data_IF_184049013215
#
_entry.id   IF_184049013215
#
_cell.length_a   1.000
_cell.length_b   1.000
_cell.length_c   1.000
_cell.angle_alpha   90.00
_cell.angle_beta   90.00
_cell.angle_gamma   90.00
#
_symmetry.space_group_name_H-M   'P 1'
#
loop_
_entity.id
_entity.type
_entity.pdbx_description
1 polymer ?
#
# COMPACT_ATOMS: atom_id res chain seq x y z
N UNK A 1 19.21 -11.13 24.88
CA UNK A 1 20.27 -10.42 24.30
C UNK A 1 19.48 -9.48 23.09
N UNK A 2 18.36 -10.25 22.18
CA UNK A 2 18.32 -9.73 21.30
C UNK A 2 16.50 -8.79 21.35
N UNK A 3 15.80 -8.87 22.19
CA UNK A 3 15.05 -8.33 22.60
C UNK A 3 14.77 -6.67 22.87
N UNK A 4 15.77 -5.68 22.92
CA UNK A 4 15.90 -4.69 22.62
C UNK A 4 16.30 -3.75 20.92
N UNK A 5 16.87 -4.79 20.56
CA UNK A 5 17.24 -4.45 19.14
C UNK A 5 15.54 -4.82 17.95
N UNK A 6 15.22 -6.82 18.40
CA UNK A 6 14.20 -6.57 17.21
C UNK A 6 13.30 -5.23 18.32
N UNK A 7 12.76 -4.78 18.96
CA UNK A 7 11.85 -3.78 19.10
C UNK A 7 12.45 -2.85 18.59
N UNK A 8 13.61 -2.19 18.42
CA UNK A 8 14.42 -0.78 17.46
C UNK A 8 13.69 -0.96 16.27
N UNK A 9 13.86 -2.59 15.67
CA UNK A 9 14.00 -2.49 14.13
C UNK A 9 12.20 -2.58 14.23
N UNK A 10 11.43 -2.86 15.33
CA UNK A 10 10.00 -2.94 15.22
C UNK A 10 9.12 -1.80 14.94
N UNK A 11 9.75 -0.80 16.11
CA UNK A 11 9.68 0.95 15.71
C UNK A 11 10.27 1.09 14.30
N UNK A 12 10.90 1.15 13.70
CA UNK A 12 11.58 1.88 12.77
C UNK A 12 10.50 1.21 11.50
N UNK A 13 9.79 0.15 11.28
CA UNK A 13 9.27 -0.67 10.59
C UNK A 13 8.14 0.41 10.35
N UNK A 14 7.70 0.52 12.35
CA UNK A 14 6.45 1.24 12.46
C UNK A 14 6.28 3.05 11.89
N UNK A 15 7.35 3.66 11.93
CA UNK A 15 7.41 4.87 11.72
C UNK A 15 7.61 5.02 10.08
N UNK A 16 8.16 3.94 9.43
CA UNK A 16 8.55 3.59 8.18
C UNK A 16 6.86 3.72 7.42
N UNK A 17 6.30 2.89 8.04
CA UNK A 17 4.77 2.69 7.31
C UNK A 17 4.04 3.91 7.46
N UNK A 18 3.93 4.60 8.90
CA UNK A 18 3.24 5.94 8.70
C UNK A 18 3.91 6.79 7.75
N UNK A 19 4.73 7.60 7.55
CA UNK A 19 5.78 7.94 6.65
C UNK A 19 5.19 7.39 5.19
N UNK A 20 4.90 6.54 4.92
CA UNK A 20 4.82 5.82 3.41
C UNK A 20 3.42 6.31 3.50
N UNK A 21 2.32 5.99 4.12
CA UNK A 21 0.96 6.12 4.14
C UNK A 21 0.98 7.69 3.59
N UNK A 22 1.56 8.21 4.32
CA UNK A 22 1.33 10.10 4.71
C UNK A 22 1.62 10.26 3.26
N UNK A 23 2.99 9.74 2.80
CA UNK A 23 3.25 10.41 1.23
C UNK A 23 2.03 9.95 0.24
N UNK A 24 1.74 8.69 0.35
CA UNK A 24 0.49 8.14 -0.81
C UNK A 24 -0.79 9.23 -0.73
N UNK A 25 -1.32 9.05 0.82
CA UNK A 25 -2.09 10.57 0.68
C UNK A 25 -2.48 11.72 0.41
N UNK A 26 -0.79 12.48 0.41
CA UNK A 26 -0.54 13.78 -0.17
C UNK A 26 -0.32 13.80 -1.74
N UNK A 27 -0.80 12.43 -2.33
CA UNK A 27 -0.83 12.31 -4.18
C UNK A 27 -1.89 13.16 -4.48
N UNK A 28 -1.95 13.23 -5.64
CA UNK A 28 -3.29 14.01 -6.54
C UNK A 28 -3.62 13.01 -8.05
N UNK A 29 -4.78 12.22 -8.00
CA UNK A 29 -5.79 11.83 -6.81
C UNK A 29 -4.82 11.28 -5.56
N UNK A 30 -5.74 11.25 -4.56
CA UNK A 30 -5.35 10.68 -3.09
C UNK A 30 -5.93 8.98 -3.62
N UNK A 31 -5.30 8.23 -2.69
CA UNK A 31 -5.30 6.76 -2.80
C UNK A 31 -7.26 6.80 -2.40
N UNK A 32 -8.03 6.00 -3.25
CA UNK A 32 -9.38 5.46 -3.00
C UNK A 32 -9.42 3.78 -3.01
N UNK A 33 -9.75 3.35 -1.78
CA UNK A 33 -10.43 3.69 -0.33
C UNK A 33 -8.74 4.12 -0.12
N UNK A 34 -9.13 5.50 1.34
CA UNK A 34 -8.18 6.24 2.09
C UNK A 34 -7.36 5.28 3.00
N UNK A 35 -6.17 5.32 2.87
CA UNK A 35 -4.80 4.57 3.58
C UNK A 35 -5.03 5.02 4.62
N UNK A 36 -5.30 3.95 5.87
CA UNK A 36 -5.54 4.45 7.41
C UNK A 36 -3.82 3.76 7.69
N UNK A 37 -3.31 4.64 8.33
CA UNK A 37 -1.91 4.37 8.48
C UNK A 37 -1.90 3.41 9.91
N UNK A 38 -2.51 3.27 10.68
CA UNK A 38 -2.69 2.84 12.04
C UNK A 38 -3.21 0.76 11.18
N UNK A 39 -3.86 0.80 9.93
CA UNK A 39 -4.46 -0.60 10.01
C UNK A 39 -3.62 -1.23 8.16
N UNK A 40 -3.31 -2.43 8.70
CA UNK A 40 -2.53 -2.66 7.50
C UNK A 40 -3.47 -3.56 6.21
N UNK A 41 -4.79 -3.75 6.76
CA UNK A 41 -5.78 -4.14 6.07
C UNK A 41 -6.48 -3.38 4.49
N UNK A 42 -6.37 -4.24 3.71
CA UNK A 42 -6.75 -3.70 2.28
C UNK A 42 -5.83 -3.31 1.42
N UNK A 43 -4.32 -2.96 2.09
CA UNK A 43 -2.98 -2.25 1.54
C UNK A 43 -2.15 -4.05 0.52
N UNK A 44 -1.60 -3.49 0.10
CA UNK A 44 -0.79 -4.66 -1.06
C UNK A 44 -1.16 -4.91 -1.87
N UNK A 45 -1.29 -5.78 -2.19
CA UNK A 45 -1.97 -6.21 -3.98
C UNK A 45 -3.56 -5.91 -3.57
N UNK A 46 -4.27 -5.76 -2.61
CA UNK A 46 -5.64 -5.38 -2.58
C UNK A 46 -5.91 -4.13 -2.32
N UNK A 47 -4.95 -3.09 -2.83
CA UNK A 47 -5.53 -1.95 -3.32
C UNK A 47 -4.95 -1.25 -4.68
N UNK A 48 -5.17 -0.73 -5.06
CA UNK A 48 -4.59 -0.45 -6.76
C UNK A 48 -3.45 0.31 -6.68
N UNK A 49 -3.69 1.79 -5.91
CA UNK A 49 -2.40 2.19 -5.49
C UNK A 49 -1.34 1.32 -5.27
N UNK A 50 -0.97 0.87 -3.71
CA UNK A 50 -0.52 0.02 -3.40
C UNK A 50 0.21 -1.26 -4.35
N UNK A 51 -0.56 -1.84 -4.93
CA UNK A 51 -0.38 -2.49 -5.90
C UNK A 51 0.52 -2.56 -6.57
N UNK A 52 0.10 -1.41 -7.36
CA UNK A 52 0.61 -0.93 -8.94
C UNK A 52 2.17 -0.88 -7.81
N UNK A 53 2.73 -0.04 -7.06
CA UNK A 53 3.83 0.03 -6.33
C UNK A 53 4.80 -1.48 -6.23
N UNK A 54 3.82 -2.22 -6.01
CA UNK A 54 4.31 -3.33 -5.66
C UNK A 54 4.65 -4.37 -6.99
N UNK A 55 3.92 -3.65 -7.97
CA UNK A 55 3.93 -4.61 -9.56
C UNK A 55 5.02 -4.65 -10.09
N UNK A 56 5.67 -6.20 -10.36
CA UNK A 56 7.59 -6.47 -10.44
C UNK A 56 7.52 -5.98 -11.73
N UNK A 57 8.65 -5.45 -12.37
CA UNK A 57 9.10 -4.73 -13.41
C UNK A 57 8.81 -5.20 -15.04
N UNK A 58 8.93 -6.40 -14.85
CA UNK A 58 8.13 -7.40 -15.80
C UNK A 58 6.51 -7.28 -16.38
N UNK A 59 5.94 -7.35 -15.53
CA UNK A 59 4.00 -7.13 -15.36
C UNK A 59 4.11 -5.43 -15.95
N UNK A 60 3.03 -4.91 -16.24
CA UNK A 60 2.56 -4.03 -16.66
C UNK A 60 0.93 -4.12 -15.37
N UNK A 61 0.93 -3.07 -14.64
CA UNK A 61 0.07 -2.83 -13.59
C UNK A 61 -1.09 -2.22 -14.57
N UNK A 62 -1.17 -1.99 -15.44
CA UNK A 62 -2.40 -1.10 -16.44
C UNK A 62 -2.61 -2.44 -17.10
N UNK A 63 -2.69 -3.23 -17.38
CA UNK A 63 -2.89 -4.62 -18.09
C UNK A 63 -4.02 -5.02 -17.42
N UNK A 64 -5.60 -5.03 -17.84
CA UNK A 64 -6.50 -5.42 -17.69
C UNK A 64 -6.82 -6.66 -17.03
N UNK A 65 -5.83 -8.10 -17.62
CA UNK A 65 -5.45 -9.18 -16.81
C UNK A 65 -5.14 -9.64 -15.84
N UNK A 66 -4.03 -8.79 -15.12
CA UNK A 66 -3.53 -8.42 -13.79
C UNK A 66 -3.92 -7.72 -13.02
N UNK A 67 -4.67 -6.55 -13.25
CA UNK A 67 -5.62 -5.62 -12.48
C UNK A 67 -6.81 -6.33 -11.58
N UNK A 68 -6.98 -6.01 -10.11
CA UNK A 68 -8.02 -6.67 -8.98
C UNK A 68 -9.12 -6.55 -9.82
N UNK A 69 -9.67 -7.08 -10.44
CA UNK A 69 -11.15 -6.56 -11.09
C UNK A 69 -12.37 -5.87 -9.86
N UNK A 70 -11.87 -6.48 -8.87
CA UNK A 70 -13.41 -6.35 -7.77
C UNK A 70 -13.67 -4.63 -7.25
N UNK A 71 -12.65 -3.73 -8.00
CA UNK A 71 -12.81 -1.97 -7.31
C UNK A 71 -13.36 -1.47 -9.04
N UNK A 72 -13.48 -1.99 -10.53
CA UNK A 72 -14.08 -1.81 -11.51
C UNK A 72 -15.45 -1.53 -11.48
N UNK A 73 -16.01 -2.22 -10.55
CA UNK A 73 -17.57 -2.18 -10.64
C UNK A 73 -18.38 -1.59 -9.95
N UNK A 74 -17.95 -0.49 -9.16
CA UNK A 74 -18.06 0.61 -8.32
C UNK A 74 -18.65 2.01 -9.53
N UNK A 75 -18.18 1.92 -10.45
CA UNK A 75 -18.29 3.11 -11.72
C UNK A 75 -19.73 2.49 -12.80
N UNK A 76 -20.78 2.11 -12.20
CA UNK A 76 -21.80 1.74 -13.24
C UNK A 76 -23.36 1.81 -12.33
#
# INVERSE_FOLDING_TARGET
LNKGADSARGDDAAGLKMAVVGWLMHGCPAPEPALESGQKTGRGFYHDVTARLLCPVDYDWSNPQYVCSPCLHLLS
#
